data_IF_511299821500
#
_entry.id   IF_511299821500
#
_cell.length_a   1.000
_cell.length_b   1.000
_cell.length_c   1.000
_cell.angle_alpha   90.00
_cell.angle_beta   90.00
_cell.angle_gamma   90.00
#
_symmetry.space_group_name_H-M   'P 1'
#
loop_
_entity.id
_entity.type
_entity.pdbx_description
1 polymer ?
#
# COMPACT_ATOMS: atom_id res chain seq x y z
N UNK A 1 35.20 57.54 -38.18
CA UNK A 1 33.83 57.08 -38.14
C UNK A 1 33.36 55.33 -37.54
N UNK A 2 34.12 54.62 -38.06
CA UNK A 2 34.06 52.91 -37.90
C UNK A 2 34.22 52.40 -36.23
N UNK A 3 35.09 53.36 -35.48
CA UNK A 3 34.88 52.88 -34.33
C UNK A 3 34.04 53.44 -33.07
N UNK A 4 33.49 54.57 -33.45
CA UNK A 4 32.43 55.21 -32.56
C UNK A 4 31.11 54.28 -33.28
N UNK A 5 30.89 53.74 -34.30
CA UNK A 5 30.07 52.62 -35.40
C UNK A 5 29.82 51.69 -34.06
N UNK A 6 30.79 51.23 -34.69
CA UNK A 6 31.08 49.76 -34.00
C UNK A 6 31.21 49.43 -32.28
N UNK A 7 31.39 50.65 -31.61
CA UNK A 7 31.31 50.71 -29.86
C UNK A 7 29.15 51.17 -30.09
N UNK A 8 28.33 51.54 -30.69
CA UNK A 8 27.21 51.61 -30.51
C UNK A 8 26.43 50.34 -30.93
N UNK A 9 27.54 49.74 -31.47
CA UNK A 9 27.08 48.19 -32.35
C UNK A 9 27.09 47.27 -30.88
N UNK A 10 27.83 47.19 -30.04
CA UNK A 10 28.68 46.20 -29.43
C UNK A 10 27.14 46.64 -27.89
N UNK A 11 27.31 48.21 -27.50
CA UNK A 11 26.22 48.59 -26.94
C UNK A 11 24.99 48.19 -26.84
N UNK A 12 24.28 48.20 -28.18
CA UNK A 12 22.85 47.84 -28.73
C UNK A 12 23.02 46.45 -28.70
N UNK A 13 23.68 45.27 -29.20
CA UNK A 13 23.75 43.91 -28.93
C UNK A 13 23.83 43.49 -27.25
N UNK A 14 24.87 44.47 -26.39
CA UNK A 14 24.05 43.79 -25.24
C UNK A 14 23.33 44.38 -24.30
N UNK A 15 22.36 45.73 -24.53
CA UNK A 15 21.33 46.15 -23.90
C UNK A 15 19.86 44.76 -24.78
N UNK A 16 19.94 44.05 -25.80
CA UNK A 16 19.44 42.99 -26.73
C UNK A 16 19.81 41.86 -25.76
N UNK A 17 20.53 41.44 -25.37
CA UNK A 17 21.22 40.58 -25.06
C UNK A 17 20.60 40.29 -23.47
N UNK A 18 20.71 41.70 -22.61
CA UNK A 18 20.08 41.83 -21.18
C UNK A 18 18.75 41.22 -21.05
N UNK A 19 17.64 41.82 -22.27
CA UNK A 19 16.43 40.86 -22.15
C UNK A 19 16.04 39.53 -22.66
N UNK A 20 16.90 38.94 -22.98
CA UNK A 20 17.04 37.39 -23.49
C UNK A 20 16.90 37.09 -21.93
N UNK A 21 15.55 36.14 -21.74
CA UNK A 21 15.33 35.40 -20.34
C UNK A 21 16.37 34.17 -20.68
N UNK A 22 17.49 33.98 -19.59
CA UNK A 22 17.93 33.07 -19.56
C UNK A 22 17.44 31.50 -19.21
N UNK A 23 16.22 31.08 -19.98
CA UNK A 23 15.70 30.08 -19.84
C UNK A 23 17.05 29.02 -18.98
N UNK A 24 16.69 28.91 -17.37
CA UNK A 24 16.72 28.22 -16.62
C UNK A 24 16.69 26.68 -17.46
N UNK A 25 17.97 25.64 -17.24
CA UNK A 25 17.12 24.47 -17.31
C UNK A 25 16.58 23.99 -16.17
N UNK A 26 15.38 23.81 -16.48
CA UNK A 26 14.26 23.07 -15.47
C UNK A 26 15.08 22.15 -15.74
N UNK A 27 15.78 21.30 -14.53
CA UNK A 27 15.99 20.04 -14.31
C UNK A 27 14.88 19.24 -14.59
N UNK A 28 14.39 18.63 -15.51
CA UNK A 28 13.63 17.58 -15.99
C UNK A 28 14.25 16.47 -14.94
N UNK A 29 13.87 17.01 -13.38
CA UNK A 29 13.42 15.65 -12.50
C UNK A 29 12.92 14.49 -12.69
N UNK A 30 12.99 13.44 -13.85
CA UNK A 30 12.01 12.51 -13.97
C UNK A 30 12.75 11.71 -12.62
N UNK A 31 11.61 11.84 -12.31
CA UNK A 31 11.19 11.47 -10.92
C UNK A 31 11.33 9.61 -11.11
N UNK A 32 12.80 9.46 -10.83
CA UNK A 32 13.47 8.40 -10.88
C UNK A 32 12.79 7.20 -9.99
N UNK A 33 12.09 6.33 -10.02
CA UNK A 33 11.12 5.65 -8.87
C UNK A 33 12.01 4.55 -8.56
N UNK A 34 13.37 5.31 -7.86
CA UNK A 34 14.63 4.39 -6.90
C UNK A 34 14.35 4.17 -5.96
N UNK A 35 14.35 2.99 -5.69
CA UNK A 35 14.77 2.25 -4.15
C UNK A 35 15.62 3.40 -3.44
N UNK A 36 14.97 3.96 -2.15
CA UNK A 36 15.63 4.54 -0.94
C UNK A 36 16.57 3.60 -0.20
N UNK A 37 15.81 2.23 0.41
CA UNK A 37 16.39 1.64 1.26
C UNK A 37 16.00 0.12 0.65
N UNK A 38 16.62 -1.08 0.45
CA UNK A 38 16.37 -2.38 0.43
C UNK A 38 16.68 -3.48 1.89
N UNK A 39 15.87 -4.04 2.57
CA UNK A 39 15.63 -5.16 3.07
C UNK A 39 16.02 -6.87 2.68
N UNK A 40 16.95 -7.40 3.40
CA UNK A 40 17.01 -8.66 2.97
C UNK A 40 17.01 -9.55 4.42
N UNK A 41 15.76 -10.52 3.97
CA UNK A 41 14.93 -11.44 5.12
C UNK A 41 14.68 -10.65 6.75
N UNK A 42 14.05 -9.68 5.94
CA UNK A 42 13.86 -8.57 7.52
C UNK A 42 12.67 -9.23 8.41
N UNK A 43 13.11 -8.75 9.55
CA UNK A 43 12.11 -8.87 10.90
C UNK A 43 12.34 -6.99 11.21
N UNK A 44 10.47 -6.60 10.36
CA UNK A 44 10.74 -4.98 10.92
C UNK A 44 9.33 -4.99 11.92
N UNK A 45 9.85 -4.01 13.19
CA UNK A 45 8.55 -4.11 14.37
C UNK A 45 8.51 -2.16 14.22
N UNK A 46 7.31 -1.69 14.23
CA UNK A 46 6.78 -0.58 14.56
C UNK A 46 5.90 -0.26 15.52
N UNK A 47 6.50 0.41 16.49
CA UNK A 47 6.31 0.82 17.53
C UNK A 47 5.08 1.79 17.61
N UNK A 48 4.18 2.12 18.57
CA UNK A 48 3.79 3.46 19.17
C UNK A 48 4.00 3.66 20.51
N UNK A 49 2.94 4.59 21.36
CA UNK A 49 3.51 4.91 22.60
C UNK A 49 2.97 3.92 23.90
N UNK A 50 1.71 2.83 23.04
CA UNK A 50 1.46 1.57 24.23
C UNK A 50 2.29 0.28 23.96
N UNK A 51 2.25 0.03 22.74
CA UNK A 51 3.17 -1.35 22.28
C UNK A 51 3.31 -1.88 20.76
N UNK A 52 3.88 -2.67 20.18
CA UNK A 52 4.06 -2.93 18.83
C UNK A 52 2.95 -3.20 18.35
N UNK A 53 3.20 -2.14 17.22
CA UNK A 53 1.38 -2.12 16.77
C UNK A 53 1.56 -2.62 14.87
N UNK A 54 2.52 -2.56 14.48
CA UNK A 54 3.22 -3.71 13.63
C UNK A 54 4.15 -4.55 13.54
N UNK A 55 4.22 -5.85 12.96
CA UNK A 55 5.28 -6.85 12.86
C UNK A 55 5.53 -7.14 11.29
N UNK A 56 6.01 -7.07 10.85
CA UNK A 56 6.39 -7.60 9.25
C UNK A 56 7.82 -8.33 9.22
N UNK A 57 7.58 -9.96 8.42
CA UNK A 57 8.50 -10.96 8.75
C UNK A 57 8.61 -11.09 6.59
N UNK A 58 9.63 -10.97 6.10
CA UNK A 58 9.73 -11.20 4.99
C UNK A 58 10.96 -11.85 4.57
N UNK A 59 10.93 -11.99 3.16
CA UNK A 59 12.17 -12.66 2.00
C UNK A 59 12.86 -11.47 1.80
N UNK A 60 11.83 -10.65 1.11
CA UNK A 60 12.81 -8.77 1.00
C UNK A 60 11.82 -7.89 1.08
N UNK A 61 12.19 -6.67 1.61
CA UNK A 61 11.31 -5.80 1.82
C UNK A 61 12.14 -4.43 0.96
N UNK A 62 11.44 -3.70 0.10
CA UNK A 62 12.09 -2.37 -0.57
C UNK A 62 11.43 -1.44 -0.37
N UNK A 63 11.90 0.02 -0.17
CA UNK A 63 11.59 1.08 0.17
C UNK A 63 11.16 2.04 -0.63
N UNK A 64 10.67 2.52 -1.41
CA UNK A 64 10.28 3.47 -2.29
C UNK A 64 9.80 5.33 -1.54
N UNK A 65 9.58 5.89 -2.19
CA UNK A 65 9.82 7.25 -1.82
C UNK A 65 7.73 6.91 -1.38
N UNK A 66 7.27 6.47 -1.94
CA UNK A 66 5.88 6.60 -2.22
C UNK A 66 5.27 5.21 -1.72
N UNK A 67 5.87 3.92 -1.51
CA UNK A 67 5.29 2.87 -0.92
C UNK A 67 6.63 1.98 -0.73
N UNK A 68 5.68 0.98 -0.14
CA UNK A 68 6.75 0.01 0.23
C UNK A 68 6.05 -1.39 -0.12
N UNK A 69 7.33 -2.29 -0.61
CA UNK A 69 6.98 -3.31 -1.49
C UNK A 69 7.58 -4.39 -0.51
N UNK A 70 7.03 -5.79 -0.53
CA UNK A 70 7.37 -6.57 0.79
C UNK A 70 6.96 -8.05 -0.30
N UNK A 71 7.87 -8.65 -0.17
CA UNK A 71 8.05 -10.31 -0.94
C UNK A 71 7.81 -11.32 0.10
N UNK A 72 7.22 -12.38 -0.12
CA UNK A 72 6.45 -13.57 0.51
C UNK A 72 6.54 -13.03 1.88
N UNK A 73 5.69 -12.25 2.04
CA UNK A 73 5.67 -11.28 3.49
C UNK A 73 4.74 -11.77 4.17
N UNK A 74 4.78 -12.01 5.87
CA UNK A 74 3.81 -11.98 7.08
C UNK A 74 3.35 -10.31 7.80
N UNK A 75 2.22 -10.40 7.55
CA UNK A 75 2.51 -8.83 8.26
C UNK A 75 1.20 -9.16 9.58
N UNK A 76 2.02 -8.72 10.69
CA UNK A 76 0.78 -8.53 11.84
C UNK A 76 0.41 -7.19 12.43
N UNK A 77 -0.89 -6.83 12.11
CA UNK A 77 -1.03 -5.84 12.64
C UNK A 77 -2.02 -5.83 13.82
N UNK A 78 -1.48 -5.71 15.62
CA UNK A 78 -2.28 -5.47 16.71
C UNK A 78 -3.00 -5.09 16.59
N UNK A 79 -4.18 -4.66 17.23
CA UNK A 79 -5.54 -4.14 17.55
C UNK A 79 -5.38 -2.77 18.72
N UNK A 80 -5.43 -1.87 17.78
CA UNK A 80 -4.94 -0.50 18.66
C UNK A 80 -6.16 0.37 19.34
N UNK A 81 -7.28 -0.57 18.93
CA UNK A 81 -8.79 0.19 19.40
C UNK A 81 -9.57 -0.98 20.56
N UNK A 82 -9.49 -0.26 21.28
CA UNK A 82 -9.71 -1.33 22.91
C UNK A 82 -11.39 -1.51 22.82
N UNK A 83 -11.79 -0.87 22.14
CA UNK A 83 -13.01 -1.10 22.40
C UNK A 83 -13.39 -2.47 21.19
N UNK A 84 -12.62 -2.88 20.33
CA UNK A 84 -12.93 -3.98 19.67
C UNK A 84 -12.64 -5.02 20.23
N UNK A 85 -13.09 -6.15 19.87
CA UNK A 85 -12.65 -7.41 20.85
C UNK A 85 -12.09 -8.24 19.44
N UNK A 86 -10.90 -8.00 19.59
CA UNK A 86 -9.92 -8.74 18.51
C UNK A 86 -8.58 -8.41 19.08
N UNK A 87 -7.14 -9.06 18.96
CA UNK A 87 -6.03 -8.97 19.75
C UNK A 87 -5.51 -8.70 18.38
N UNK A 88 -5.41 -9.25 17.36
CA UNK A 88 -4.62 -8.94 15.97
C UNK A 88 -5.13 -9.16 14.90
N UNK A 89 -4.75 -8.88 13.45
CA UNK A 89 -4.95 -9.29 12.32
C UNK A 89 -3.81 -9.79 11.46
N UNK A 90 -3.43 -10.55 10.49
CA UNK A 90 -2.53 -11.33 9.75
C UNK A 90 -2.39 -11.01 8.11
N UNK A 91 -1.72 -10.37 7.66
CA UNK A 91 -1.91 -10.10 5.96
C UNK A 91 -0.16 -10.82 5.44
N UNK A 92 -0.97 -11.69 4.92
CA UNK A 92 0.10 -12.78 4.51
C UNK A 92 0.21 -12.87 2.33
N UNK A 93 0.76 -12.55 1.40
CA UNK A 93 1.12 -12.78 0.17
C UNK A 93 2.67 -12.89 -0.49
N UNK A 94 2.53 -13.41 -1.51
CA UNK A 94 3.88 -13.22 -2.13
C UNK A 94 3.91 -12.15 -2.67
N UNK A 95 3.16 -11.10 -2.66
CA UNK A 95 3.91 -9.70 -3.07
C UNK A 95 2.91 -8.50 -1.92
N UNK A 96 3.09 -7.73 -1.23
CA UNK A 96 2.27 -7.02 -0.73
C UNK A 96 2.88 -5.52 -0.98
N UNK A 97 2.74 -4.76 -1.16
CA UNK A 97 2.59 -2.97 -1.92
C UNK A 97 2.09 -2.33 -0.74
N UNK A 98 2.35 -1.93 0.39
CA UNK A 98 1.89 -0.52 1.15
C UNK A 98 2.36 0.54 0.69
N UNK A 99 0.99 1.15 -0.09
CA UNK A 99 0.74 2.78 0.12
C UNK A 99 -0.07 3.26 0.70
N UNK A 100 0.40 4.43 1.74
CA UNK A 100 -0.01 5.39 3.34
C UNK A 100 -0.63 3.97 4.18
N UNK A 101 -1.95 3.32 4.54
CA UNK A 101 -2.39 2.71 5.06
C UNK A 101 -3.20 1.44 4.43
N UNK A 102 -2.78 1.49 3.10
CA UNK A 102 -3.58 0.53 2.22
C UNK A 102 -2.57 -0.71 2.09
N UNK A 103 -3.08 -1.77 1.66
CA UNK A 103 -1.99 -3.08 1.34
C UNK A 103 -3.00 -3.38 0.22
N UNK A 104 -2.12 -4.04 -0.49
CA UNK A 104 -2.16 -4.63 -2.16
C UNK A 104 -1.64 -5.63 -1.73
N UNK A 105 -2.33 -7.05 -1.65
CA UNK A 105 -1.54 -8.23 -1.35
C UNK A 105 -2.12 -8.92 -2.88
N UNK A 106 -0.66 -9.76 -3.47
CA UNK A 106 -0.99 -10.40 -4.46
C UNK A 106 -0.41 -12.06 -4.59
N UNK A 107 -1.01 -12.90 -5.04
CA UNK A 107 -0.95 -14.11 -5.05
C UNK A 107 -0.81 -14.71 -3.26
N UNK A 108 -1.13 -16.17 -3.51
CA UNK A 108 -1.16 -16.95 -2.47
C UNK A 108 -1.48 -16.35 -1.09
N UNK A 109 -2.67 -14.96 -1.49
CA UNK A 109 -3.25 -14.30 -0.06
C UNK A 109 -4.47 -14.88 0.73
N UNK A 110 -3.47 -14.62 1.93
CA UNK A 110 -4.20 -15.33 3.41
C UNK A 110 -4.68 -13.96 4.24
N UNK A 111 -5.51 -13.40 4.43
CA UNK A 111 -6.07 -12.71 5.61
C UNK A 111 -6.84 -13.30 7.23
N UNK A 112 -6.34 -13.01 7.70
CA UNK A 112 -6.93 -13.59 9.58
C UNK A 112 -6.77 -12.43 10.07
N UNK A 113 -8.44 -12.53 10.92
CA UNK A 113 -8.55 -11.72 11.86
C UNK A 113 -8.76 -13.05 13.13
N UNK A 114 -7.81 -12.65 14.02
CA UNK A 114 -8.01 -14.08 15.07
C UNK A 114 -8.19 -14.92 14.54
N UNK A 115 -8.92 -16.23 15.18
CA UNK A 115 -9.02 -17.16 15.54
C UNK A 115 -11.10 -17.26 14.50
N UNK A 116 -11.67 -16.21 14.30
CA UNK A 116 -12.65 -16.43 14.13
C UNK A 116 -12.97 -15.44 12.64
N UNK A 117 -12.23 -14.84 11.70
CA UNK A 117 -11.90 -14.61 10.19
C UNK A 117 -10.68 -14.88 9.39
N UNK A 118 -11.29 -15.36 8.69
CA UNK A 118 -9.87 -16.78 7.57
C UNK A 118 -10.53 -16.07 6.30
N UNK A 119 -9.69 -15.56 5.14
CA UNK A 119 -10.30 -14.82 3.73
C UNK A 119 -8.70 -15.41 3.44
N UNK A 120 -9.07 -16.55 2.05
CA UNK A 120 -8.35 -16.32 1.02
C UNK A 120 -8.23 -16.45 -0.46
N UNK A 121 -7.43 -15.44 -0.86
CA UNK A 121 -7.57 -15.32 -2.23
C UNK A 121 -6.32 -14.69 -3.08
N UNK A 122 -6.61 -14.78 -4.66
CA UNK A 122 -5.48 -14.28 -4.72
C UNK A 122 -4.76 -12.74 -5.03
N UNK A 123 -5.89 -11.97 -4.84
CA UNK A 123 -5.91 -10.59 -4.71
C UNK A 123 -6.40 -9.73 -3.40
N UNK A 124 -6.19 -9.27 -2.75
CA UNK A 124 -6.53 -8.61 -1.75
C UNK A 124 -6.42 -7.06 -1.76
N UNK A 125 -7.24 -5.69 -1.42
CA UNK A 125 -6.76 -4.89 -1.21
C UNK A 125 -7.58 -4.52 0.06
N UNK A 126 -6.74 -4.08 0.82
CA UNK A 126 -6.87 -3.97 2.31
C UNK A 126 -6.66 -2.40 3.55
N UNK A 127 -7.37 -1.68 3.18
CA UNK A 127 -7.89 -0.68 4.13
C UNK A 127 -7.69 -0.50 5.75
N UNK A 128 -6.36 -0.27 6.43
CA UNK A 128 -5.96 -0.48 7.77
C UNK A 128 -7.00 0.44 8.75
N UNK A 129 -7.31 1.64 8.03
CA UNK A 129 -7.60 2.79 9.09
C UNK A 129 -9.32 2.23 8.84
N UNK A 130 -9.80 2.03 7.55
CA UNK A 130 -11.49 1.39 7.83
C UNK A 130 -11.84 0.32 7.53
N UNK A 131 -10.68 -0.40 8.19
CA UNK A 131 -11.09 -1.48 8.27
C UNK A 131 -11.87 -2.62 6.88
N UNK A 132 -11.38 -2.45 5.47
CA UNK A 132 -12.34 -2.41 4.59
C UNK A 132 -11.38 -3.42 3.89
N UNK A 133 -11.96 -4.62 2.98
CA UNK A 133 -11.15 -5.97 2.52
C UNK A 133 -12.01 -5.63 1.01
N UNK A 134 -11.03 -5.89 0.12
CA UNK A 134 -11.68 -5.95 -1.47
C UNK A 134 -11.25 -6.30 -2.26
N UNK A 135 -12.02 -7.51 -2.99
CA UNK A 135 -11.24 -7.92 -4.12
C UNK A 135 -12.16 -8.19 -5.66
N UNK A 136 -11.02 -8.33 -6.81
CA UNK A 136 -12.27 -8.69 -7.56
C UNK A 136 -11.25 -10.14 -8.59
N UNK A 137 -11.34 -10.96 -7.34
CA UNK A 137 -10.53 -12.55 -7.97
C UNK A 137 -11.79 -12.99 -7.11
N UNK A 138 -11.78 -14.43 -7.08
CA UNK A 138 -12.44 -15.75 -6.69
C UNK A 138 -11.85 -15.70 -4.90
N UNK A 139 -12.84 -15.68 -4.03
CA UNK A 139 -12.01 -15.88 -2.48
C UNK A 139 -12.75 -16.96 -1.99
N UNK A 140 -12.45 -17.55 -0.79
CA UNK A 140 -13.00 -18.21 0.05
C UNK A 140 -13.20 -17.49 1.41
N UNK A 141 -14.02 -17.09 2.19
CA UNK A 141 -13.95 -17.06 3.35
C UNK A 141 -14.76 -18.06 4.41
N UNK A 142 -13.84 -18.29 5.65
CA UNK A 142 -14.56 -18.34 6.74
C UNK A 142 -14.86 -17.21 8.26
N UNK A 143 -16.31 -17.72 8.88
CA UNK A 143 -16.10 -16.83 9.45
C UNK A 143 -16.89 -17.70 10.77
N UNK A 144 -16.07 -18.08 12.06
CA UNK A 144 -15.79 -18.94 12.63
C UNK A 144 -16.03 -20.43 12.26
N UNK A 145 -16.96 -21.10 11.87
CA UNK A 145 -16.88 -22.16 10.88
C UNK A 145 -18.15 -22.14 9.85
N UNK A 146 -18.90 -21.31 9.54
CA UNK A 146 -19.23 -20.86 8.02
C UNK A 146 -18.60 -20.22 7.38
N UNK A 147 -18.79 -20.74 6.15
CA UNK A 147 -18.06 -20.77 4.75
C UNK A 147 -18.46 -19.94 3.82
N UNK A 148 -18.03 -18.83 3.11
CA UNK A 148 -18.74 -17.91 2.14
C UNK A 148 -17.68 -17.53 1.36
N UNK A 149 -18.33 -18.28 -0.27
CA UNK A 149 -17.38 -18.37 -1.25
C UNK A 149 -17.92 -17.36 -2.07
N UNK A 150 -17.21 -16.63 -3.03
CA UNK A 150 -17.69 -15.90 -3.67
C UNK A 150 -16.51 -15.02 -5.05
N UNK A 151 -17.05 -14.22 -5.44
CA UNK A 151 -16.54 -13.02 -6.04
C UNK A 151 -16.58 -11.31 -5.87
N UNK A 152 -15.41 -10.77 -6.36
CA UNK A 152 -15.80 -9.40 -6.26
C UNK A 152 -16.20 -8.78 -4.28
N UNK A 153 -15.32 -9.60 -3.72
CA UNK A 153 -15.74 -9.39 -2.30
C UNK A 153 -15.63 -7.93 -2.25
N UNK A 154 -16.29 -6.93 -1.04
CA UNK A 154 -16.30 -6.13 -0.36
C UNK A 154 -16.86 -6.73 1.12
N UNK A 155 -15.50 -6.20 1.95
CA UNK A 155 -16.27 -6.46 3.10
C UNK A 155 -15.33 -5.33 4.25
N UNK A 156 -16.76 -4.90 5.01
CA UNK A 156 -16.74 -3.89 6.04
C UNK A 156 -16.29 -4.22 7.07
N UNK A 157 -15.62 -4.58 8.09
CA UNK A 157 -15.34 -5.32 9.46
C UNK A 157 -15.68 -4.33 10.09
N UNK A 158 -15.85 -3.38 10.29
CA UNK A 158 -16.60 -2.33 11.48
C UNK A 158 -18.00 -2.21 11.22
N UNK A 159 -18.50 -2.23 10.33
CA UNK A 159 -19.83 -2.35 9.98
C UNK A 159 -20.76 -3.99 9.58
N UNK A 160 -19.77 -4.80 9.88
CA UNK A 160 -20.26 -6.09 9.80
C UNK A 160 -21.35 -5.99 8.60
N UNK A 161 -20.22 -5.55 7.30
CA UNK A 161 -21.12 -5.55 6.05
C UNK A 161 -19.99 -6.47 4.64
N UNK A 162 -20.36 -7.42 4.14
CA UNK A 162 -20.12 -8.33 3.56
C UNK A 162 -20.78 -8.13 2.22
N UNK A 163 -20.67 -7.97 1.12
CA UNK A 163 -21.67 -7.91 -0.60
C UNK A 163 -20.06 -8.90 -1.43
N UNK A 164 -20.64 -9.47 -2.30
CA UNK A 164 -20.07 -10.25 -3.20
C UNK A 164 -21.07 -10.98 -4.15
N UNK A 165 -20.27 -11.40 -5.36
CA UNK A 165 -20.66 -11.88 -6.87
C UNK A 165 -21.16 -13.18 -6.27
N UNK A 166 -21.68 -13.70 -7.26
CA UNK A 166 -21.68 -15.65 -7.03
C UNK A 166 -21.37 -16.18 -5.79
N UNK A 167 -22.18 -15.36 -5.20
CA UNK A 167 -22.18 -15.91 -4.06
C UNK A 167 -22.65 -16.84 -2.95
N UNK A 168 -22.05 -18.11 -2.31
CA UNK A 168 -22.68 -19.41 -1.41
C UNK A 168 -21.74 -19.25 -0.14
N UNK A 169 -23.33 -19.60 0.45
CA UNK A 169 -23.26 -19.39 2.16
C UNK A 169 -23.11 -21.27 2.26
N UNK A 170 -22.77 -21.54 3.71
CA UNK A 170 -22.44 -22.73 4.30
C UNK A 170 -22.29 -22.48 5.53
N UNK A 171 -23.44 -23.00 6.01
CA UNK A 171 -24.00 -22.64 7.60
C UNK A 171 -23.86 -24.00 8.49
N UNK A 172 -23.10 -24.33 9.46
CA UNK A 172 -22.99 -25.78 10.25
C UNK A 172 -23.96 -25.27 10.86
N UNK A 173 -25.18 -25.67 11.59
CA UNK A 173 -25.73 -25.24 12.13
C UNK A 173 -25.93 -26.23 13.64
N UNK A 174 -24.88 -27.21 13.88
CA UNK A 174 -24.29 -28.22 14.67
C UNK A 174 -23.67 -27.65 16.20
N UNK A 175 -23.02 -26.13 15.68
CA UNK A 175 -21.90 -25.79 16.50
C UNK A 175 -21.97 -23.97 16.94
N UNK A 176 -23.35 -24.09 17.39
CA UNK A 176 -23.53 -22.85 17.87
C UNK A 176 -22.95 -22.51 19.34
#
# INVERSE_FOLDING_TARGET
>A
MGMKSFIALLLFISIIAYFIPIKKLEKVQIEQDLPQVIFEKPIMYTLNDKNIHRVVIAEHAVKYQNRDEMFNADITLKNQDQTKEFDSENLKADKIIKKGDVYTLTNNVKYKRDNFIKLNTHHLIYDDINKIAKNNKPFEGVYNEHIFKGTNLYLDINNDNIKAKNAHFEIDMKKN
#
